data_IF_015262610566
#
_entry.id   IF_015262610566
#
_cell.length_a   1.000
_cell.length_b   1.000
_cell.length_c   1.000
_cell.angle_alpha   90.00
_cell.angle_beta   90.00
_cell.angle_gamma   90.00
#
_symmetry.space_group_name_H-M   'P 1'
#
loop_
_entity.id
_entity.type
_entity.pdbx_description
1 polymer ?
#
# COMPACT_ATOMS: atom_id res chain seq x y z
N UNK A 1 -3.06 33.70 -11.41
CA UNK A 1 -3.31 31.55 -10.61
C UNK A 1 -4.50 31.94 -9.88
N UNK A 2 -5.78 31.38 -10.03
CA UNK A 2 -7.04 30.87 -9.09
C UNK A 2 -6.55 29.73 -8.18
N UNK A 3 -7.02 29.52 -7.23
CA UNK A 3 -6.98 28.64 -6.31
C UNK A 3 -8.36 28.51 -5.95
N UNK A 4 -9.32 27.18 -6.35
CA UNK A 4 -10.58 26.93 -5.93
C UNK A 4 -10.85 26.42 -4.50
N UNK A 5 -11.47 26.52 -4.58
CA UNK A 5 -11.83 26.13 -2.47
C UNK A 5 -12.05 24.87 -2.71
N UNK A 6 -12.29 23.94 -1.97
CA UNK A 6 -12.34 22.30 -1.57
C UNK A 6 -13.51 22.15 -2.58
N UNK A 7 -13.11 21.49 -4.18
CA UNK A 7 -14.27 20.71 -4.34
C UNK A 7 -15.69 19.99 -4.53
N UNK A 8 -14.40 19.32 -3.28
CA UNK A 8 -15.98 18.58 -2.54
C UNK A 8 -17.35 18.95 -1.26
N UNK A 9 -16.76 20.35 -1.67
CA UNK A 9 -18.43 20.71 -0.97
C UNK A 9 -19.42 20.64 -2.19
N UNK A 10 -19.09 20.90 -3.31
CA UNK A 10 -20.28 20.28 -4.68
C UNK A 10 -20.42 19.40 -4.04
N UNK A 11 -21.46 18.37 -4.44
CA UNK A 11 -21.75 16.82 -4.72
C UNK A 11 -21.64 17.02 -5.91
N UNK A 12 -21.29 16.92 -6.71
CA UNK A 12 -21.09 17.09 -8.54
C UNK A 12 -20.00 16.78 -8.45
N UNK A 13 -18.92 17.23 -7.55
CA UNK A 13 -17.71 16.63 -7.74
C UNK A 13 -17.56 15.11 -7.52
N UNK A 14 -18.17 14.64 -5.73
CA UNK A 14 -18.02 13.07 -5.85
C UNK A 14 -19.01 11.89 -6.79
N UNK A 15 -20.16 12.70 -7.24
CA UNK A 15 -21.27 11.86 -8.25
C UNK A 15 -20.58 12.12 -9.78
N UNK A 16 -19.37 12.68 -10.08
CA UNK A 16 -19.28 13.29 -11.65
C UNK A 16 -20.51 14.03 -12.17
N UNK A 17 -21.00 14.90 -11.42
CA UNK A 17 -22.07 15.27 -12.36
C UNK A 17 -21.62 16.25 -13.38
N UNK A 18 -22.10 16.04 -14.52
CA UNK A 18 -21.71 16.99 -15.84
C UNK A 18 -22.18 18.46 -15.60
N UNK A 19 -23.26 18.79 -15.02
CA UNK A 19 -22.93 20.45 -14.62
C UNK A 19 -22.02 21.04 -14.37
N UNK A 20 -21.34 20.17 -12.87
CA UNK A 20 -20.20 21.04 -12.47
C UNK A 20 -18.58 20.53 -13.24
N UNK A 21 -18.81 19.48 -13.99
CA UNK A 21 -17.86 19.40 -15.06
C UNK A 21 -17.78 20.13 -16.15
N UNK A 22 -18.91 21.05 -16.52
CA UNK A 22 -19.25 22.12 -17.40
C UNK A 22 -18.39 23.26 -16.88
N UNK A 23 -18.35 23.48 -15.52
CA UNK A 23 -18.55 24.71 -14.82
C UNK A 23 -16.49 24.48 -14.74
N UNK A 24 -16.37 23.41 -14.70
CA UNK A 24 -14.45 23.47 -14.32
C UNK A 24 -14.10 23.76 -15.44
N UNK A 25 -14.20 23.03 -17.21
CA UNK A 25 -13.64 23.53 -17.63
C UNK A 25 -14.09 24.69 -18.55
N UNK A 26 -15.11 25.70 -17.68
CA UNK A 26 -15.71 27.05 -18.49
C UNK A 26 -14.02 27.62 -18.62
N UNK A 27 -13.93 28.11 -19.77
CA UNK A 27 -12.57 29.05 -20.09
C UNK A 27 -11.15 28.55 -19.79
N UNK A 28 -10.83 27.07 -19.93
CA UNK A 28 -10.07 26.84 -20.23
C UNK A 28 -9.33 25.90 -20.95
N UNK A 29 -8.44 26.48 -21.77
CA UNK A 29 -7.80 25.63 -22.92
C UNK A 29 -7.23 24.38 -23.03
N UNK A 30 -6.86 23.91 -21.84
CA UNK A 30 -6.29 22.32 -21.29
C UNK A 30 -6.24 22.10 -19.87
N UNK A 31 -6.08 20.73 -20.02
CA UNK A 31 -6.21 20.59 -18.16
C UNK A 31 -4.83 19.29 -18.10
N UNK A 32 -4.48 19.33 -17.46
CA UNK A 32 -3.02 18.94 -16.32
C UNK A 32 -3.97 17.90 -14.64
N UNK A 33 -3.42 16.45 -14.79
CA UNK A 33 -4.01 16.11 -13.68
C UNK A 33 -2.39 15.45 -12.98
N UNK A 34 -2.36 16.23 -12.05
CA UNK A 34 -1.11 16.33 -11.20
C UNK A 34 -1.74 15.45 -10.04
N UNK A 35 -2.58 14.87 -9.36
CA UNK A 35 -3.88 14.61 -8.47
C UNK A 35 -3.73 13.09 -8.07
N UNK A 36 -2.10 12.36 -8.30
CA UNK A 36 -2.45 10.95 -8.19
C UNK A 36 -3.28 10.23 -6.92
N UNK A 37 -3.31 10.39 -5.89
CA UNK A 37 -3.62 10.35 -4.33
C UNK A 37 -5.60 10.36 -4.43
N UNK A 38 -5.50 11.09 -5.81
CA UNK A 38 -7.59 11.25 -6.14
C UNK A 38 -7.89 10.78 -7.42
N UNK A 39 -6.75 9.77 -8.27
CA UNK A 39 -6.76 9.62 -9.22
C UNK A 39 -6.98 8.06 -9.39
N UNK A 40 -7.30 7.31 -8.15
CA UNK A 40 -8.67 5.92 -8.34
C UNK A 40 -9.78 6.38 -8.06
N UNK A 41 -10.57 7.53 -8.01
CA UNK A 41 -11.74 8.43 -7.98
C UNK A 41 -12.16 8.51 -9.10
N UNK A 42 -13.23 8.41 -10.05
CA UNK A 42 -13.93 8.61 -10.75
C UNK A 42 -15.12 9.96 -10.54
N UNK A 43 -13.96 11.20 -9.82
CA UNK A 43 -14.36 12.56 -9.56
C UNK A 43 -15.01 13.28 -10.95
N UNK A 44 -15.40 14.21 -10.79
CA UNK A 44 -15.84 15.31 -11.62
C UNK A 44 -14.77 15.77 -12.51
N UNK A 45 -13.47 16.18 -11.36
CA UNK A 45 -12.51 17.02 -11.62
C UNK A 45 -11.08 15.68 -11.98
N UNK A 46 -11.27 14.95 -12.11
CA UNK A 46 -10.02 13.83 -12.52
C UNK A 46 -10.51 13.21 -13.89
N UNK A 47 -11.67 12.92 -14.18
CA UNK A 47 -12.41 12.20 -15.22
C UNK A 47 -13.31 12.75 -15.75
N UNK A 48 -13.59 13.99 -15.49
CA UNK A 48 -14.53 14.73 -16.53
C UNK A 48 -13.48 15.85 -17.65
N UNK A 49 -13.06 16.53 -16.90
CA UNK A 49 -12.07 17.66 -17.73
C UNK A 49 -11.52 17.16 -19.29
N UNK A 50 -10.88 15.22 -19.10
CA UNK A 50 -10.30 15.52 -20.62
C UNK A 50 -11.08 15.15 -21.59
N UNK A 51 -12.56 14.79 -21.18
CA UNK A 51 -13.62 14.63 -22.19
C UNK A 51 -14.11 16.01 -23.12
N UNK A 52 -13.46 16.88 -22.19
CA UNK A 52 -13.38 18.38 -23.24
C UNK A 52 -12.61 19.28 -23.70
N UNK A 53 -11.61 19.04 -22.88
CA UNK A 53 -10.09 19.63 -23.46
C UNK A 53 -8.60 18.54 -24.12
N UNK A 54 -8.01 18.85 -24.31
CA UNK A 54 -6.65 18.51 -24.79
C UNK A 54 -6.03 18.01 -23.08
N UNK A 55 -6.13 17.25 -22.36
CA UNK A 55 -5.31 16.62 -21.17
C UNK A 55 -4.09 16.34 -21.55
N UNK A 56 -3.48 16.28 -20.17
CA UNK A 56 -2.10 15.53 -20.06
C UNK A 56 -2.11 15.13 -18.32
N UNK A 57 -0.93 14.04 -18.43
CA UNK A 57 -0.37 13.80 -17.03
C UNK A 57 0.43 14.82 -16.87
N UNK A 58 0.46 15.38 -15.17
CA UNK A 58 1.34 16.04 -14.30
C UNK A 58 2.61 15.32 -13.84
N UNK A 59 4.07 15.75 -13.56
CA UNK A 59 5.13 15.40 -13.34
C UNK A 59 4.88 14.59 -12.43
N UNK A 60 4.03 14.62 -11.50
CA UNK A 60 4.13 13.89 -10.07
C UNK A 60 3.50 12.63 -10.26
N UNK A 61 2.00 12.48 -11.13
CA UNK A 61 1.29 11.75 -11.32
C UNK A 61 2.46 10.88 -12.69
N UNK A 62 3.12 11.04 -13.56
CA UNK A 62 3.81 10.50 -14.11
C UNK A 62 4.50 9.39 -13.29
N UNK A 63 5.82 10.40 -12.06
CA UNK A 63 6.68 9.70 -11.60
C UNK A 63 6.09 8.62 -10.60
N UNK A 64 4.82 8.72 -10.21
CA UNK A 64 3.90 7.48 -9.13
C UNK A 64 3.59 6.65 -10.58
N UNK A 65 3.01 6.78 -10.75
CA UNK A 65 2.80 5.72 -12.42
C UNK A 65 4.34 4.88 -12.88
N UNK A 66 4.96 5.22 -13.31
CA UNK A 66 6.34 4.90 -13.55
C UNK A 66 6.75 3.88 -12.55
N UNK A 67 6.59 4.51 -11.42
CA UNK A 67 7.51 4.02 -10.53
C UNK A 67 6.93 2.53 -10.22
N UNK A 68 5.19 2.35 -9.79
CA UNK A 68 4.24 1.86 -8.94
C UNK A 68 4.01 0.49 -10.47
N UNK A 69 4.12 0.99 -11.64
CA UNK A 69 4.28 0.06 -12.79
C UNK A 69 5.06 -0.44 -13.19
N UNK A 70 6.42 0.23 -12.72
CA UNK A 70 7.33 -0.53 -12.45
C UNK A 70 7.65 -1.94 -11.66
N UNK A 71 6.93 -1.92 -10.53
CA UNK A 71 7.01 -3.29 -9.68
C UNK A 71 6.23 -3.66 -10.13
N UNK A 72 5.15 -3.81 -11.25
CA UNK A 72 4.26 -4.99 -11.33
C UNK A 72 5.02 -5.27 -13.32
N UNK A 73 5.12 -4.36 -13.56
CA UNK A 73 5.89 -4.80 -14.75
C UNK A 73 6.99 -5.10 -15.42
N UNK A 74 8.53 -4.39 -14.50
CA UNK A 74 9.05 -4.76 -14.89
C UNK A 74 10.20 -5.27 -13.44
N UNK A 75 9.82 -6.09 -12.79
CA UNK A 75 10.33 -6.40 -11.32
C UNK A 75 11.89 -6.70 -11.66
N UNK A 76 12.74 -6.51 -10.05
CA UNK A 76 13.99 -6.81 -10.22
C UNK A 76 13.75 -7.91 -9.16
N UNK A 77 14.38 -9.10 -9.23
CA UNK A 77 14.30 -9.95 -8.85
C UNK A 77 15.71 -10.24 -8.06
N UNK A 78 15.74 -10.60 -6.45
CA UNK A 78 14.37 -11.40 -5.58
C UNK A 78 13.62 -9.45 -5.42
N UNK A 79 12.64 -9.91 -5.13
CA UNK A 79 11.80 -8.79 -5.52
C UNK A 79 10.33 -8.97 -3.90
N UNK A 80 10.80 -8.52 -2.95
CA UNK A 80 10.16 -8.52 -1.65
C UNK A 80 9.08 -7.10 -1.81
N UNK A 81 7.91 -7.73 -1.56
CA UNK A 81 6.68 -7.25 -0.72
C UNK A 81 6.35 -7.21 0.80
N UNK A 82 6.42 -5.74 1.25
CA UNK A 82 6.26 -6.03 3.53
C UNK A 82 5.50 -5.45 3.78
N UNK A 83 4.18 -6.43 4.02
CA UNK A 83 2.72 -5.50 4.28
C UNK A 83 2.47 -5.60 5.75
N UNK A 84 1.86 -4.44 6.45
CA UNK A 84 1.53 -4.36 7.78
C UNK A 84 -0.30 -4.23 8.05
N UNK A 85 0.19 -3.43 8.80
CA UNK A 85 -1.60 -2.78 9.42
C UNK A 85 -2.05 -4.01 10.04
N UNK A 86 -3.52 -3.70 10.09
CA UNK A 86 -4.50 -4.02 10.90
C UNK A 86 -5.50 -5.32 10.51
N UNK A 87 -5.69 -4.90 9.12
CA UNK A 87 -6.70 -5.77 8.46
C UNK A 87 -6.43 -6.19 6.94
N UNK A 88 -6.29 -7.48 6.81
CA UNK A 88 -6.12 -8.49 5.66
C UNK A 88 -7.19 -8.51 4.32
N UNK A 89 -8.02 -7.47 5.09
CA UNK A 89 -9.31 -7.39 3.40
C UNK A 89 -9.46 -6.12 3.03
N UNK A 90 -8.45 -5.29 4.11
CA UNK A 90 -8.42 -3.59 3.49
C UNK A 90 -7.01 -4.10 2.18
N UNK A 91 -6.21 -5.03 1.79
CA UNK A 91 -5.08 -5.38 1.53
C UNK A 91 -5.15 -6.57 0.66
N UNK A 92 -6.28 -7.34 0.46
CA UNK A 92 -6.57 -8.59 -0.16
C UNK A 92 -6.12 -8.41 -1.55
N UNK A 93 -7.08 -7.55 -2.31
CA UNK A 93 -6.53 -7.66 -3.93
C UNK A 93 -5.27 -7.03 -4.57
N UNK A 94 -4.67 -5.92 -2.96
CA UNK A 94 -3.21 -5.88 -3.62
C UNK A 94 -1.82 -6.84 -3.22
N UNK A 95 -2.54 -7.52 -2.34
CA UNK A 95 -1.69 -9.09 -1.70
C UNK A 95 -1.91 -10.18 -3.20
N UNK A 96 -3.04 -10.32 -3.54
CA UNK A 96 -3.23 -11.57 -4.81
C UNK A 96 -2.31 -10.52 -5.84
N UNK A 97 -2.54 -9.61 -6.28
CA UNK A 97 -1.97 -8.91 -7.43
C UNK A 97 -0.23 -8.86 -7.10
N UNK A 98 0.44 -8.74 -5.92
CA UNK A 98 1.60 -8.87 -5.62
C UNK A 98 2.20 -10.16 -5.65
N UNK A 99 1.21 -11.45 -5.12
CA UNK A 99 1.87 -12.68 -5.42
C UNK A 99 2.38 -13.67 -6.43
N UNK A 100 1.78 -12.37 -7.82
CA UNK A 100 1.80 -13.14 -8.94
C UNK A 100 3.07 -12.64 -9.67
N UNK A 101 3.98 -11.29 -9.21
CA UNK A 101 5.10 -11.01 -9.54
C UNK A 101 6.24 -11.06 -8.09
N UNK A 102 5.96 -10.97 -7.22
CA UNK A 102 7.03 -11.14 -6.11
C UNK A 102 7.37 -12.42 -6.02
N UNK A 103 8.96 -12.78 -4.83
CA UNK A 103 9.30 -13.82 -4.57
C UNK A 103 9.60 -14.30 -3.45
N UNK A 104 8.80 -12.84 -2.39
CA UNK A 104 8.55 -13.56 -1.45
C UNK A 104 7.27 -12.18 -0.63
N UNK A 105 6.79 -12.58 0.18
CA UNK A 105 5.61 -11.49 1.00
C UNK A 105 6.36 -11.14 2.65
N UNK A 106 6.32 -10.44 2.94
CA UNK A 106 6.67 -10.21 4.70
C UNK A 106 5.07 -9.49 5.03
N UNK A 107 4.46 -10.42 6.27
CA UNK A 107 3.17 -9.90 6.44
C UNK A 107 3.85 -9.81 7.77
N UNK A 108 3.28 -8.35 8.39
CA UNK A 108 3.53 -7.90 10.07
C UNK A 108 2.21 -7.52 10.12
N UNK A 109 2.14 -6.02 11.29
CA UNK A 109 1.04 -5.60 11.42
C UNK A 109 -0.06 -6.73 12.29
N UNK A 110 -1.09 -6.50 12.50
CA UNK A 110 -2.43 -7.27 13.54
C UNK A 110 -3.02 -8.28 12.54
N UNK A 111 -2.52 -8.57 10.91
CA UNK A 111 -2.88 -8.61 9.84
C UNK A 111 -2.33 -10.04 10.20
N UNK A 112 -1.37 -10.37 10.79
CA UNK A 112 -0.47 -11.69 10.45
C UNK A 112 -1.66 -12.85 11.79
N UNK A 113 -2.32 -12.15 12.72
CA UNK A 113 -3.21 -12.67 13.59
C UNK A 113 -4.21 -13.57 12.40
N UNK A 114 -4.93 -13.44 11.52
CA UNK A 114 -5.50 -13.41 11.03
C UNK A 114 -4.85 -15.24 10.08
N UNK A 115 -3.87 -14.95 9.62
CA UNK A 115 -2.70 -16.38 9.04
C UNK A 115 -2.12 -17.17 9.89
N UNK A 116 -2.21 -16.21 11.76
CA UNK A 116 -2.36 -17.79 12.68
C UNK A 116 -3.13 -18.46 13.28
N UNK A 117 -4.11 -17.97 12.87
CA UNK A 117 -5.68 -18.40 12.90
C UNK A 117 -5.75 -19.15 11.73
N UNK A 118 -5.60 -19.10 10.46
CA UNK A 118 -5.40 -19.61 9.71
C UNK A 118 -4.67 -21.12 9.92
N UNK A 119 -3.32 -21.12 10.30
CA UNK A 119 -2.81 -22.42 10.55
C UNK A 119 -3.21 -22.81 12.06
N UNK A 120 -4.05 -22.50 12.71
CA UNK A 120 -4.76 -23.10 13.92
C UNK A 120 -4.28 -22.82 14.85
N UNK A 121 -2.77 -21.79 15.27
CA UNK A 121 -2.50 -21.32 16.00
C UNK A 121 -3.13 -20.55 17.30
N UNK A 122 -3.07 -20.73 18.65
CA UNK A 122 -3.81 -19.85 19.20
C UNK A 122 -3.26 -18.00 19.48
N UNK A 123 -4.15 -17.40 19.15
CA UNK A 123 -3.99 -15.77 18.86
C UNK A 123 -4.15 -14.73 20.36
N UNK A 124 -4.45 -15.61 21.25
CA UNK A 124 -4.85 -14.95 22.49
C UNK A 124 -6.34 -14.06 21.90
N UNK A 125 -5.76 -12.98 22.72
CA UNK A 125 -7.13 -11.53 22.31
C UNK A 125 -6.33 -10.53 21.38
N UNK A 126 -6.13 -10.92 20.59
CA UNK A 126 -5.18 -10.36 19.56
C UNK A 126 -6.39 -10.29 18.50
N UNK A 127 -6.43 -8.72 17.58
CA UNK A 127 -6.94 -8.09 16.75
C UNK A 127 -6.59 -9.26 15.64
N UNK A 128 -8.06 -10.10 14.49
CA UNK A 128 -7.80 -10.43 13.99
C UNK A 128 -9.13 -10.49 13.17
N UNK A 129 -9.42 -11.48 11.62
CA UNK A 129 -10.77 -11.25 11.24
C UNK A 129 -10.93 -12.55 10.62
N UNK A 130 -12.00 -12.84 11.79
CA UNK A 130 -12.41 -14.26 11.64
C UNK A 130 -12.99 -14.66 10.21
N UNK A 131 -13.74 -14.00 9.57
CA UNK A 131 -14.47 -14.00 8.54
C UNK A 131 -13.38 -14.11 7.46
N UNK A 132 -11.86 -13.86 7.25
CA UNK A 132 -10.67 -14.02 6.45
C UNK A 132 -9.83 -15.26 6.37
N UNK A 133 -10.06 -15.80 7.45
CA UNK A 133 -9.28 -17.30 7.84
C UNK A 133 -9.13 -18.30 6.73
N UNK A 134 -10.06 -18.49 5.87
CA UNK A 134 -10.55 -19.04 4.69
C UNK A 134 -9.48 -18.75 3.89
N UNK A 135 -9.48 -17.46 3.79
CA UNK A 135 -8.69 -16.48 2.71
C UNK A 135 -7.14 -16.68 2.79
N UNK A 136 -6.64 -16.37 4.25
CA UNK A 136 -5.54 -16.79 4.37
C UNK A 136 -5.39 -17.83 4.19
N UNK A 137 -5.59 -19.29 4.38
CA UNK A 137 -5.48 -20.36 3.90
C UNK A 137 -4.98 -20.69 2.38
N UNK A 138 -5.87 -20.14 1.86
CA UNK A 138 -5.83 -20.35 0.14
C UNK A 138 -4.61 -19.46 0.19
N UNK A 139 -4.65 -17.82 0.52
CA UNK A 139 -3.17 -17.71 -0.10
C UNK A 139 -1.83 -18.16 0.27
N UNK A 140 -1.87 -18.58 1.82
CA UNK A 140 -1.19 -19.51 1.99
C UNK A 140 -0.56 -20.98 0.91
N UNK A 141 -1.55 -21.18 0.95
CA UNK A 141 -1.78 -22.40 0.08
C UNK A 141 -1.33 -22.24 -1.76
N UNK A 142 -1.60 -21.13 -1.95
CA UNK A 142 -1.66 -20.48 -3.32
C UNK A 142 0.21 -19.92 -3.56
N UNK A 143 0.69 -19.34 -2.44
CA UNK A 143 2.02 -19.02 -1.96
C UNK A 143 3.08 -20.31 -2.49
N UNK A 144 2.74 -21.18 -2.17
CA UNK A 144 3.45 -22.48 -2.16
C UNK A 144 3.14 -23.17 -3.67
N UNK A 145 2.10 -23.37 -3.90
CA UNK A 145 2.07 -23.95 -5.07
C UNK A 145 2.87 -23.16 -5.85
N UNK A 146 2.75 -21.37 -6.31
CA UNK A 146 3.58 -20.97 -7.29
C UNK A 146 4.93 -20.77 -6.76
N UNK A 147 5.43 -21.72 -5.27
CA UNK A 147 7.00 -21.60 -5.67
C UNK A 147 7.68 -20.29 -4.74
N UNK A 148 6.44 -19.23 -3.59
CA UNK A 148 6.78 -18.00 -3.27
C UNK A 148 6.96 -18.47 -1.95
N UNK A 149 7.68 -17.42 -1.00
CA UNK A 149 7.37 -17.25 0.60
C UNK A 149 6.61 -16.49 1.15
N UNK A 150 5.86 -16.94 2.16
CA UNK A 150 5.18 -15.62 2.75
C UNK A 150 5.73 -15.95 4.36
N UNK A 151 6.63 -14.39 4.37
CA UNK A 151 7.18 -14.99 5.68
C UNK A 151 5.62 -14.33 6.97
N UNK A 152 5.86 -15.06 8.06
CA UNK A 152 5.40 -14.69 8.95
C UNK A 152 5.99 -14.48 10.54
N UNK A 153 5.61 -13.22 10.93
CA UNK A 153 5.74 -13.25 12.48
C UNK A 153 6.65 -14.84 13.34
N UNK A 154 8.05 -14.83 13.70
CA UNK A 154 8.01 -16.00 14.80
C UNK A 154 7.91 -15.87 16.19
N UNK A 155 8.22 -14.42 16.48
CA UNK A 155 7.49 -14.14 17.60
C UNK A 155 6.61 -12.82 17.50
N UNK A 156 6.16 -12.56 19.08
CA UNK A 156 5.43 -11.30 18.72
C UNK A 156 5.77 -10.31 20.10
N UNK A 157 5.29 -9.56 20.12
CA UNK A 157 5.47 -8.34 21.11
C UNK A 157 4.44 -7.53 21.57
N UNK A 158 4.06 -7.72 22.71
CA UNK A 158 2.55 -7.74 23.23
C UNK A 158 2.27 -7.04 24.88
N UNK A 159 0.81 -7.90 24.96
CA UNK A 159 0.96 -7.82 26.71
C UNK A 159 0.07 -9.15 27.06
N UNK A 160 0.14 -9.24 28.21
CA UNK A 160 0.06 -10.66 29.27
C UNK A 160 -1.59 -9.76 29.59
N UNK A 161 -2.03 -10.87 29.88
CA UNK A 161 -3.44 -10.94 30.28
C UNK A 161 -3.70 -9.65 31.54
N UNK A 162 -2.49 -9.65 32.31
CA UNK A 162 -2.61 -8.47 33.14
C UNK A 162 -2.37 -6.99 32.70
N UNK A 163 -1.86 -7.20 31.29
CA UNK A 163 -1.50 -6.13 30.63
C UNK A 163 -0.15 -5.77 30.86
N UNK A 164 0.74 -6.24 31.60
CA UNK A 164 1.98 -6.48 31.31
C UNK A 164 2.74 -6.13 30.01
N UNK A 165 3.85 -6.12 29.64
CA UNK A 165 4.64 -5.87 28.09
C UNK A 165 5.45 -7.25 28.23
N UNK A 166 5.47 -7.82 27.54
CA UNK A 166 5.82 -9.61 26.83
C UNK A 166 6.25 -9.90 25.52
N UNK A 167 7.12 -10.72 25.22
CA UNK A 167 7.70 -11.20 24.22
C UNK A 167 6.92 -12.51 23.73
N UNK A 168 6.07 -12.82 23.42
CA UNK A 168 5.44 -14.55 22.62
C UNK A 168 5.96 -15.23 21.45
N UNK A 169 6.23 -16.03 21.77
CA UNK A 169 6.07 -16.77 19.95
C UNK A 169 5.05 -16.94 19.47
N UNK A 170 5.13 -17.86 18.38
CA UNK A 170 3.64 -17.73 17.83
C UNK A 170 2.37 -18.06 18.14
N UNK A 171 1.92 -18.44 19.37
CA UNK A 171 1.08 -18.80 19.86
C UNK A 171 0.92 -18.13 21.33
N UNK A 172 0.19 -17.25 21.17
CA UNK A 172 -0.50 -16.39 22.38
C UNK A 172 -1.18 -16.83 23.62
N UNK A 173 -0.86 -17.11 24.60
CA UNK A 173 -2.12 -17.75 25.45
C UNK A 173 -3.03 -16.85 25.71
N UNK A 174 -4.69 -17.20 26.17
CA UNK A 174 -5.57 -16.66 26.42
C UNK A 174 -5.63 -15.04 27.23
N UNK A 175 -6.22 -13.97 27.01
CA UNK A 175 -6.29 -12.83 27.33
C UNK A 175 -4.60 -12.29 26.78
N UNK A 176 -3.71 -12.61 26.37
CA UNK A 176 -2.58 -12.04 25.77
C UNK A 176 -2.55 -11.14 24.46
N UNK A 177 -2.44 -10.31 24.22
CA UNK A 177 -2.48 -9.28 23.00
C UNK A 177 -1.41 -9.19 22.26
N UNK A 178 -1.21 -9.38 20.84
CA UNK A 178 0.09 -9.09 20.43
C UNK A 178 -0.26 -7.37 19.64
N UNK A 179 0.85 -6.09 19.39
CA UNK A 179 0.66 -5.53 19.03
C UNK A 179 1.98 -4.78 18.18
N UNK A 180 2.93 -5.88 17.93
CA UNK A 180 4.22 -5.52 17.28
C UNK A 180 4.68 -6.90 17.05
N UNK A 181 5.64 -6.95 16.18
CA UNK A 181 6.48 -8.58 15.30
C UNK A 181 6.79 -7.93 16.57
N UNK A 182 7.93 -9.35 17.20
CA UNK A 182 9.20 -9.64 17.97
C UNK A 182 10.27 -9.29 17.88
N UNK A 183 11.12 -9.45 18.18
CA UNK A 183 12.69 -8.96 17.53
C UNK A 183 13.83 -10.31 17.11
N UNK A 184 13.27 -11.16 17.02
CA UNK A 184 13.37 -12.64 16.23
C UNK A 184 12.81 -11.89 14.80
N UNK A 185 11.26 -12.19 14.88
CA UNK A 185 10.74 -11.62 13.87
C UNK A 185 11.60 -10.01 12.71
N UNK A 186 11.45 -8.99 13.36
CA UNK A 186 11.98 -7.99 13.16
C UNK A 186 14.05 -8.26 12.76
N UNK A 187 14.17 -9.03 13.31
CA UNK A 187 15.53 -9.63 12.36
C UNK A 187 15.96 -10.56 11.29
N UNK A 188 14.94 -11.45 11.14
CA UNK A 188 14.67 -12.06 10.16
C UNK A 188 13.68 -11.82 8.49
N UNK A 189 12.84 -10.47 9.04
CA UNK A 189 12.44 -9.38 8.00
C UNK A 189 13.39 -8.74 7.54
N UNK A 190 14.71 -8.25 8.53
CA UNK A 190 15.71 -7.64 7.77
C UNK A 190 16.69 -8.27 6.64
N UNK A 191 16.94 -9.58 7.14
CA UNK A 191 17.30 -10.25 5.96
C UNK A 191 17.22 -10.66 5.03
N UNK A 192 15.58 -10.93 4.85
CA UNK A 192 14.55 -10.72 3.77
C UNK A 192 14.72 -9.66 2.91
N UNK A 193 14.68 -8.36 3.76
CA UNK A 193 14.39 -6.93 2.90
C UNK A 193 16.47 -7.18 2.46
N UNK A 194 17.38 -7.24 3.23
CA UNK A 194 19.02 -7.05 2.32
C UNK A 194 18.97 -7.33 1.49
N UNK A 195 18.90 -8.88 1.56
CA UNK A 195 18.79 -9.78 0.43
C UNK A 195 18.48 -9.28 -1.02
N UNK A 196 16.93 -8.49 -0.85
CA UNK A 196 16.39 -8.17 -2.37
C UNK A 196 16.83 -7.50 -3.20
N UNK A 197 16.46 -7.05 -4.27
CA UNK A 197 16.76 -6.11 -5.22
C UNK A 197 15.95 -5.27 -5.61
N UNK A 198 14.79 -5.30 -4.87
CA UNK A 198 13.32 -4.25 -5.03
C UNK A 198 12.50 -5.16 -3.95
N UNK A 199 12.33 -3.65 -3.24
CA UNK A 199 11.18 -3.88 -1.89
C UNK A 199 10.15 -3.27 -2.28
N UNK A 200 8.86 -3.24 -1.77
CA UNK A 200 7.67 -2.28 -1.67
C UNK A 200 7.45 -2.78 -0.31
N UNK A 201 7.28 -1.48 0.28
CA UNK A 201 6.52 -1.58 1.67
C UNK A 201 5.19 -0.72 1.71
N UNK A 202 4.12 -1.04 2.65
CA UNK A 202 3.09 -1.32 2.91
C UNK A 202 2.02 -1.51 4.19
N UNK A 203 2.34 -0.72 5.35
CA UNK A 203 1.57 -0.76 6.22
C UNK A 203 2.59 -0.95 7.22
N UNK A 204 2.30 -0.43 8.87
CA UNK A 204 3.65 -0.22 10.06
C UNK A 204 3.25 -1.90 10.37
N UNK A 205 4.26 -2.58 11.22
CA UNK A 205 4.72 -3.87 11.21
C UNK A 205 3.82 -3.86 12.97
N UNK A 206 3.51 -3.31 13.28
CA UNK A 206 3.23 -2.93 14.90
C UNK A 206 2.00 -1.75 15.20
N UNK A 207 2.12 -1.82 16.18
CA UNK A 207 1.24 0.22 17.01
C UNK A 207 2.49 0.80 17.08
N UNK A 208 2.99 1.35 15.99
CA UNK A 208 4.30 2.70 16.33
C UNK A 208 3.98 3.36 16.94
N UNK A 209 2.95 4.34 17.10
CA UNK A 209 2.83 5.35 17.62
C UNK A 209 2.58 5.29 19.12
N UNK A 210 2.84 3.85 19.81
CA UNK A 210 3.06 3.22 20.89
C UNK A 210 4.77 2.61 20.87
N UNK A 211 5.03 3.53 21.36
CA UNK A 211 6.80 3.40 21.88
C UNK A 211 7.23 2.10 22.07
N UNK A 212 6.75 1.62 22.92
CA UNK A 212 6.37 0.09 23.80
C UNK A 212 6.56 -1.00 22.37
N UNK A 213 6.05 -0.60 21.41
CA UNK A 213 5.65 -1.36 20.06
C UNK A 213 5.98 -0.85 18.54
N UNK A 214 6.62 0.31 18.53
CA UNK A 214 7.29 0.82 17.56
C UNK A 214 8.60 -0.17 16.96
N UNK A 215 9.15 -0.78 17.94
CA UNK A 215 10.65 -1.89 17.35
C UNK A 215 10.20 -2.50 16.32
N UNK A 216 9.30 -2.88 15.73
CA UNK A 216 9.32 -4.01 14.56
C UNK A 216 9.20 -3.03 13.51
N UNK A 217 8.30 -1.80 13.65
CA UNK A 217 8.15 -0.74 12.20
C UNK A 217 9.17 -0.05 11.74
N UNK A 218 9.81 0.32 13.44
CA UNK A 218 11.39 1.01 13.15
C UNK A 218 12.47 0.60 12.68
N UNK A 219 12.42 -1.22 13.00
CA UNK A 219 13.69 -2.06 12.39
C UNK A 219 13.69 -2.27 10.74
N UNK A 220 12.10 -2.45 10.35
CA UNK A 220 11.82 -2.39 9.11
C UNK A 220 12.13 -1.01 8.11
N UNK A 221 11.95 -0.13 8.98
CA UNK A 221 12.47 1.40 8.25
C UNK A 221 13.89 1.29 7.95
N UNK A 222 14.42 0.82 8.92
CA UNK A 222 16.32 1.04 8.73
C UNK A 222 16.69 -0.03 7.72
N UNK A 223 15.91 -1.29 7.81
CA UNK A 223 16.30 -2.03 6.77
C UNK A 223 16.22 -1.85 5.41
N UNK A 224 14.84 -0.94 5.35
CA UNK A 224 14.30 -0.07 4.00
C UNK A 224 15.46 1.08 3.53
N UNK A 225 16.02 1.62 4.51
CA UNK A 225 16.79 3.00 4.32
C UNK A 225 18.72 2.21 4.03
N UNK A 226 18.80 1.03 4.70
CA UNK A 226 20.08 0.48 4.55
C UNK A 226 20.44 -0.32 3.68
N UNK A 227 19.42 -0.56 2.89
CA UNK A 227 19.21 -1.81 1.83
C UNK A 227 19.98 -1.26 0.76
N UNK A 228 20.60 -1.85 -0.69
CA UNK A 228 21.03 -1.66 -1.70
C UNK A 228 19.77 -2.33 -2.97
N UNK A 229 18.66 -2.71 -2.48
CA UNK A 229 17.71 -2.74 -3.38
C UNK A 229 16.46 -1.14 -3.47
N UNK A 230 16.44 -1.76 -4.86
CA UNK A 230 15.21 -0.24 -5.16
C UNK A 230 14.24 -0.35 -4.32
N UNK A 231 14.04 0.51 -3.26
CA UNK A 231 12.73 0.54 -2.20
C UNK A 231 11.61 1.96 -2.53
N UNK A 232 10.45 1.27 -2.35
CA UNK A 232 9.43 1.86 -2.44
C UNK A 232 8.31 1.78 -1.45
N UNK A 233 8.22 2.62 -0.97
CA UNK A 233 7.00 2.62 0.23
C UNK A 233 5.86 3.70 -0.37
N UNK A 234 4.34 2.95 0.15
CA UNK A 234 2.98 3.52 -0.11
C UNK A 234 2.40 2.82 1.19
N UNK A 235 1.76 4.38 1.16
CA UNK A 235 0.36 4.77 2.47
C UNK A 235 1.10 5.45 3.50
N UNK A 236 0.01 5.97 3.69
CA UNK A 236 -0.06 7.11 4.75
C UNK A 236 0.71 6.69 6.29
N UNK A 237 0.93 5.49 6.91
CA UNK A 237 0.79 4.95 7.79
C UNK A 237 2.87 4.91 7.61
N UNK A 238 3.11 3.79 6.67
CA UNK A 238 4.45 3.72 6.47
C UNK A 238 5.08 5.18 5.90
N UNK A 239 4.56 6.41 5.28
CA UNK A 239 4.96 7.40 5.11
C UNK A 239 5.51 8.04 6.21
N UNK A 240 4.43 7.78 7.46
CA UNK A 240 4.21 8.77 9.08
C UNK A 240 5.32 8.15 9.42
N UNK A 241 5.64 6.44 9.56
CA UNK A 241 6.73 5.84 10.41
C UNK A 241 8.27 5.97 9.93
N UNK A 242 8.19 6.03 8.45
CA UNK A 242 9.52 6.91 8.46
C UNK A 242 10.08 8.75 8.36
N UNK A 243 8.90 9.37 8.42
CA UNK A 243 9.08 10.51 8.75
C UNK A 243 9.18 10.87 10.48
N UNK A 244 9.01 10.32 10.99
CA UNK A 244 9.00 9.69 12.30
C UNK A 244 10.26 9.19 12.82
N UNK A 245 10.76 8.30 11.66
CA UNK A 245 12.08 7.73 12.51
C UNK A 245 13.36 8.48 11.35
N UNK A 246 12.95 10.11 10.75
CA UNK A 246 13.77 10.56 10.25
C UNK A 246 14.66 9.52 8.91
N UNK A 247 13.85 9.27 7.78
CA UNK A 247 14.31 8.12 6.86
C UNK A 247 13.60 8.03 6.02
N UNK A 248 13.07 9.16 5.81
CA UNK A 248 11.90 9.37 4.35
C UNK A 248 12.93 9.88 2.98
N UNK A 249 14.22 10.56 3.70
CA UNK A 249 15.00 10.87 2.33
C UNK A 249 15.98 9.72 1.99
N UNK A 250 15.98 8.42 2.99
CA UNK A 250 17.02 7.16 2.61
C UNK A 250 16.24 6.03 1.96
N UNK A 251 14.98 6.37 1.03
CA UNK A 251 14.66 5.60 0.39
C UNK A 251 14.28 5.77 -1.10
N UNK A 252 14.27 5.33 -2.19
CA UNK A 252 14.22 6.16 -3.27
C UNK A 252 12.96 6.64 -3.89
N UNK A 253 11.90 5.71 -3.04
CA UNK A 253 10.35 6.40 -3.36
C UNK A 253 9.42 6.28 -2.56
N UNK A 254 8.69 7.66 -1.99
CA UNK A 254 7.81 7.63 -1.11
C UNK A 254 6.70 7.88 -1.84
N UNK A 255 5.57 6.91 -2.02
CA UNK A 255 4.68 7.47 -3.05
C UNK A 255 3.66 7.96 -1.34
N UNK A 256 2.83 9.17 -2.45
CA UNK A 256 1.89 10.36 -1.80
C UNK A 256 0.44 9.63 -2.13
N UNK A 257 0.24 8.46 -2.55
CA UNK A 257 -1.12 7.93 -3.33
C UNK A 257 -1.72 7.59 -2.43
N UNK A 258 -1.51 7.08 -1.21
CA UNK A 258 -1.95 6.52 -0.25
C UNK A 258 -3.00 4.92 -0.92
N UNK A 259 -4.43 4.91 -1.08
CA UNK A 259 -4.93 4.22 -1.92
C UNK A 259 -4.78 3.60 -3.36
N UNK A 260 -4.40 5.08 -3.79
CA UNK A 260 -4.51 4.84 -5.38
C UNK A 260 -2.82 4.22 -5.78
N UNK A 261 -2.29 4.34 -4.90
CA UNK A 261 -1.02 3.45 -4.64
C UNK A 261 -1.41 1.59 -4.78
N UNK A 262 -1.94 1.47 -3.58
CA UNK A 262 -2.93 0.02 -3.74
C UNK A 262 -3.39 -0.14 -5.00
N UNK A 263 -4.50 0.56 -5.28
CA UNK A 263 -5.37 0.37 -6.42
C UNK A 263 -4.52 -0.17 -7.70
N UNK A 264 -3.50 0.87 -7.92
CA UNK A 264 -2.81 0.60 -9.08
C UNK A 264 -2.08 -0.48 -9.03
N UNK A 265 -1.42 -0.95 -8.31
CA UNK A 265 -1.02 -1.94 -8.16
C UNK A 265 -1.24 -3.30 -8.58
N UNK A 266 -2.83 -3.18 -7.55
CA UNK A 266 -3.67 -4.17 -7.60
C UNK A 266 -4.06 -4.71 -9.35
N UNK A 267 -4.95 -3.04 -9.95
CA UNK A 267 -5.70 -3.27 -10.87
C UNK A 267 -4.73 -2.66 -12.11
N UNK A 268 -3.35 -2.64 -12.11
CA UNK A 268 -2.66 -1.74 -13.16
C UNK A 268 -3.12 -0.74 -13.88
N UNK A 269 -4.15 -0.22 -13.48
CA UNK A 269 -4.66 1.32 -14.12
C UNK A 269 -5.41 1.87 -12.46
N UNK A 270 -5.71 3.31 -13.26
CA UNK A 270 -6.88 4.10 -12.12
C UNK A 270 -8.19 4.56 -13.38
N UNK A 271 -9.23 5.22 -13.37
CA UNK A 271 -10.13 5.70 -13.84
C UNK A 271 -9.28 7.55 -14.45
N UNK A 272 -8.77 7.85 -13.30
CA UNK A 272 -8.22 9.36 -13.76
C UNK A 272 -7.23 8.77 -15.23
N UNK A 273 -6.09 7.51 -15.13
CA UNK A 273 -5.14 7.39 -15.77
C UNK A 273 -5.87 7.30 -17.24
N UNK A 274 -7.23 5.71 -17.00
CA UNK A 274 -8.11 5.45 -18.57
C UNK A 274 -8.67 6.88 -18.97
N UNK A 275 -9.19 7.87 -17.94
CA UNK A 275 -9.71 9.52 -18.88
C UNK A 275 -8.58 10.27 -19.64
N UNK A 276 -7.38 10.13 -18.98
CA UNK A 276 -6.21 10.96 -19.97
C UNK A 276 -5.75 9.95 -21.01
N UNK A 277 -5.68 8.90 -21.26
CA UNK A 277 -5.56 7.90 -22.41
C UNK A 277 -6.39 8.27 -23.83
N UNK A 278 -8.00 8.47 -23.03
CA UNK A 278 -9.06 8.54 -23.79
C UNK A 278 -9.15 9.71 -24.75
N UNK A 279 -8.62 11.15 -24.41
CA UNK A 279 -8.47 11.87 -24.78
C UNK A 279 -7.30 11.82 -26.23
N UNK A 280 -6.58 11.14 -26.41
CA UNK A 280 -5.26 11.11 -27.63
C UNK A 280 -6.50 10.36 -28.70
N UNK A 281 -7.20 9.21 -28.55
CA UNK A 281 -8.32 8.70 -29.64
C UNK A 281 -9.17 9.35 -30.02
N UNK A 282 -9.74 10.81 -29.72
CA UNK A 282 -10.04 11.90 -29.64
C UNK A 282 -9.91 13.10 -30.61
N UNK A 283 -8.53 13.42 -30.51
CA UNK A 283 -7.66 13.99 -31.22
C UNK A 283 -6.66 13.89 -32.40
N UNK A 284 -6.68 12.20 -32.55
CA UNK A 284 -5.87 10.96 -33.80
C UNK A 284 -7.08 11.33 -34.67
N UNK A 285 -8.17 11.49 -34.54
CA UNK A 285 -9.27 11.26 -35.92
C UNK A 285 -9.18 12.75 -36.62
N UNK A 286 -9.03 13.92 -35.85
CA UNK A 286 -9.06 15.14 -36.85
C UNK A 286 -7.87 15.56 -37.59
N UNK A 287 -7.11 14.94 -37.90
CA UNK A 287 -5.43 15.02 -38.64
C UNK A 287 -5.92 14.25 -40.05
N UNK A 288 -7.07 14.03 -40.92
CA UNK A 288 -6.55 13.68 -41.73
C UNK A 288 -7.67 13.89 -42.96
#
# INVERSE_FOLDING_TARGET
VELLENLRFDPGETGNGPAFVAQLVEGIDGYVNDAFGASHRAHASIVGPPQFVPSAMGRLLQKEVEVLLGLRNKPRHPFVAVLGGAKISDKLGVVEALLEVVDSLVIGGAMCFTFFAAQGKPIGDSLFEPDQVDTCKRLLAEATAKGKTIHLPEDITGTTADGEYATFGTRLPDGAKGFDIGPGSAAAFTDVIMDARMVFWNGPMGMFEDERFASGTRTVAHAMADTKAFTVVGGGDSAAALAQFKLDDEVDHVSTGGGASLELLENGDLPGLEALRNTDEHNGTKGS
#
